data_IF_782374742869
#
_entry.id   IF_782374742869
#
_cell.length_a   1.000
_cell.length_b   1.000
_cell.length_c   1.000
_cell.angle_alpha   90.00
_cell.angle_beta   90.00
_cell.angle_gamma   90.00
#
_symmetry.space_group_name_H-M   'P 1'
#
loop_
_entity.id
_entity.type
_entity.pdbx_description
1 polymer ?
#
# COMPACT_ATOMS: atom_id res chain seq x y z
N UNK A 1 -14.97 5.64 -6.13
CA UNK A 1 -14.34 6.54 -7.94
C UNK A 1 -15.68 5.31 -8.63
N UNK A 2 -16.53 6.67 -9.67
CA UNK A 2 -17.56 5.89 -10.18
C UNK A 2 -17.23 5.31 -11.59
N UNK A 3 -16.20 5.07 -11.67
CA UNK A 3 -16.31 4.84 -13.40
C UNK A 3 -15.87 3.33 -13.52
N UNK A 4 -15.84 2.46 -12.84
CA UNK A 4 -14.64 1.27 -12.61
C UNK A 4 -16.19 0.63 -12.82
N UNK A 5 -16.86 0.64 -12.63
CA UNK A 5 -18.05 -0.61 -12.44
C UNK A 5 -18.75 -0.60 -13.91
N UNK A 6 -19.22 1.29 -14.49
CA UNK A 6 -19.12 0.80 -16.13
C UNK A 6 -18.31 0.28 -16.84
N UNK A 7 -16.87 0.67 -16.86
CA UNK A 7 -16.53 0.40 -17.77
C UNK A 7 -16.16 -1.22 -17.71
N UNK A 8 -16.10 -2.17 -16.80
CA UNK A 8 -15.91 -3.27 -16.60
C UNK A 8 -17.15 -3.78 -17.25
N UNK A 9 -18.62 -3.82 -17.53
CA UNK A 9 -19.33 -3.79 -17.70
C UNK A 9 -19.30 -3.51 -19.20
N UNK A 10 -18.82 -2.74 -19.71
CA UNK A 10 -19.19 -2.13 -21.28
C UNK A 10 -17.22 -2.77 -21.75
N UNK A 11 -16.17 -3.12 -21.34
CA UNK A 11 -15.14 -3.53 -21.71
C UNK A 11 -15.69 -5.16 -22.06
N UNK A 12 -16.63 -6.32 -21.23
CA UNK A 12 -16.66 -7.57 -21.32
C UNK A 12 -17.93 -7.15 -22.36
N UNK A 13 -18.68 -6.03 -22.82
CA UNK A 13 -19.71 -6.35 -24.01
C UNK A 13 -18.81 -5.74 -25.58
N UNK A 14 -18.46 -4.87 -25.28
CA UNK A 14 -17.97 -4.74 -26.76
C UNK A 14 -16.59 -4.36 -26.79
N UNK A 15 -15.46 -5.45 -26.24
CA UNK A 15 -14.10 -5.69 -25.95
C UNK A 15 -12.78 -4.43 -25.85
N UNK A 16 -13.17 -3.14 -26.96
CA UNK A 16 -12.68 -1.65 -26.83
C UNK A 16 -13.58 -0.77 -26.17
N UNK A 17 -12.90 0.05 -24.68
CA UNK A 17 -13.73 0.67 -24.01
C UNK A 17 -12.46 1.86 -24.01
N UNK A 18 -12.46 2.75 -24.04
CA UNK A 18 -11.79 4.04 -23.86
C UNK A 18 -12.34 5.15 -22.77
N UNK A 19 -11.64 5.16 -21.80
CA UNK A 19 -11.43 5.69 -20.77
C UNK A 19 -10.96 7.47 -21.07
N UNK A 20 -11.90 8.61 -21.15
CA UNK A 20 -11.00 9.84 -21.61
C UNK A 20 -10.86 10.30 -20.34
N UNK A 21 -9.57 11.01 -20.03
CA UNK A 21 -9.78 12.19 -18.86
C UNK A 21 -10.54 13.17 -18.38
N UNK A 22 -11.29 13.39 -17.60
CA UNK A 22 -11.91 14.42 -17.52
C UNK A 22 -11.36 15.79 -17.49
N UNK A 23 -9.97 15.69 -16.82
CA UNK A 23 -9.41 17.27 -17.35
C UNK A 23 -9.40 17.65 -19.07
N UNK A 24 -8.96 16.36 -19.91
CA UNK A 24 -9.02 17.05 -20.84
C UNK A 24 -10.39 17.22 -21.61
N UNK A 25 -11.59 16.27 -21.14
CA UNK A 25 -12.78 16.87 -21.42
C UNK A 25 -13.27 18.17 -20.76
N UNK A 26 -12.54 18.66 -20.02
CA UNK A 26 -13.18 20.07 -19.53
C UNK A 26 -12.34 21.13 -20.48
N UNK A 27 -11.25 21.10 -21.25
CA UNK A 27 -10.93 21.70 -22.38
C UNK A 27 -11.62 21.47 -23.46
N UNK A 28 -12.58 21.14 -23.58
CA UNK A 28 -13.88 21.21 -25.06
C UNK A 28 -14.87 21.50 -24.49
N UNK A 29 -15.47 22.69 -25.41
CA UNK A 29 -16.87 22.50 -25.32
C UNK A 29 -17.78 21.61 -25.17
N UNK A 30 -18.24 21.27 -23.96
CA UNK A 30 -19.90 20.10 -23.85
C UNK A 30 -20.73 20.65 -24.44
N UNK A 31 -21.66 19.63 -24.80
CA UNK A 31 -23.32 19.87 -24.42
C UNK A 31 -24.15 19.82 -23.73
N UNK A 32 -25.35 20.11 -24.33
CA UNK A 32 -26.71 20.47 -22.73
C UNK A 32 -26.91 19.26 -22.33
N UNK A 33 -27.11 17.98 -23.31
CA UNK A 33 -27.68 16.94 -22.97
C UNK A 33 -26.73 15.99 -23.02
N UNK A 34 -27.18 14.74 -22.58
CA UNK A 34 -26.19 13.64 -22.05
C UNK A 34 -25.91 13.08 -23.95
N UNK A 35 -27.21 12.94 -24.79
CA UNK A 35 -26.94 12.05 -25.62
C UNK A 35 -25.90 12.76 -26.93
N UNK A 36 -26.27 14.77 -26.88
CA UNK A 36 -25.48 15.49 -27.59
C UNK A 36 -23.99 15.25 -27.24
N UNK A 37 -23.87 15.25 -26.19
CA UNK A 37 -22.53 14.68 -25.93
C UNK A 37 -21.87 13.60 -25.63
N UNK A 38 -22.53 12.60 -26.01
CA UNK A 38 -22.10 11.50 -26.30
C UNK A 38 -21.75 11.48 -28.44
N UNK A 39 -22.53 12.24 -28.32
CA UNK A 39 -21.95 12.34 -30.04
C UNK A 39 -20.96 12.82 -30.49
N UNK A 40 -20.72 14.11 -29.55
CA UNK A 40 -19.71 15.28 -29.42
C UNK A 40 -18.16 14.41 -29.48
N UNK A 41 -18.41 13.75 -28.11
CA UNK A 41 -17.45 12.67 -27.71
C UNK A 41 -16.77 11.51 -29.07
N UNK A 42 -17.56 11.31 -29.77
CA UNK A 42 -17.38 10.19 -30.84
C UNK A 42 -16.79 11.37 -32.32
N UNK A 43 -17.09 12.58 -32.08
CA UNK A 43 -16.62 13.28 -32.84
C UNK A 43 -15.18 13.80 -32.44
N UNK A 44 -15.09 14.29 -31.25
CA UNK A 44 -13.76 14.40 -30.61
C UNK A 44 -12.88 13.36 -30.99
N UNK A 45 -13.39 11.80 -30.81
CA UNK A 45 -12.30 10.66 -31.00
C UNK A 45 -12.14 10.49 -32.29
N UNK A 46 -13.09 10.12 -33.42
CA UNK A 46 -12.76 10.62 -34.50
C UNK A 46 -11.93 11.16 -35.20
N UNK A 47 -11.90 12.98 -34.90
CA UNK A 47 -10.84 13.46 -35.02
C UNK A 47 -9.03 13.66 -34.27
N UNK A 48 -9.48 12.63 -33.54
CA UNK A 48 -7.92 12.43 -32.57
C UNK A 48 -7.80 14.04 -31.03
N UNK A 49 -8.78 14.31 -31.25
CA UNK A 49 -8.62 15.29 -30.43
C UNK A 49 -8.87 15.27 -29.03
N UNK A 50 -9.09 13.87 -28.33
CA UNK A 50 -9.01 13.37 -26.91
C UNK A 50 -8.04 11.53 -27.56
N UNK A 51 -7.58 11.93 -26.41
CA UNK A 51 -6.77 10.12 -26.06
C UNK A 51 -7.60 9.65 -24.58
N UNK A 52 -7.39 8.18 -24.89
CA UNK A 52 -7.65 7.07 -23.90
C UNK A 52 -6.27 7.52 -22.28
N UNK A 53 -7.45 7.01 -21.07
CA UNK A 53 -6.45 7.11 -20.17
C UNK A 53 -5.80 5.59 -20.05
N UNK A 54 -4.79 5.60 -20.20
CA UNK A 54 -4.16 3.77 -19.49
C UNK A 54 -5.25 3.00 -19.18
N UNK A 55 -5.67 2.79 -19.17
CA UNK A 55 -6.69 1.38 -18.32
C UNK A 55 -5.67 0.10 -18.23
N UNK A 56 -5.14 -0.60 -17.40
CA UNK A 56 -4.70 -2.31 -17.25
C UNK A 56 -5.65 -3.15 -17.94
N UNK A 57 -5.04 -4.25 -18.91
CA UNK A 57 -6.14 -5.29 -18.79
C UNK A 57 -6.22 -5.63 -17.50
N UNK A 58 -7.71 -6.84 -17.35
CA UNK A 58 -8.39 -7.18 -16.22
C UNK A 58 -7.80 -7.90 -15.08
N UNK A 59 -6.14 -8.39 -15.84
CA UNK A 59 -5.69 -9.43 -14.68
C UNK A 59 -4.46 -8.53 -14.04
N UNK A 60 -3.94 -7.49 -14.62
CA UNK A 60 -3.10 -6.57 -13.90
C UNK A 60 -4.13 -5.67 -13.00
N UNK A 61 -5.11 -5.51 -13.31
CA UNK A 61 -6.33 -4.89 -12.45
C UNK A 61 -6.53 -5.40 -11.14
N UNK A 62 -6.80 -6.50 -11.00
CA UNK A 62 -6.85 -7.46 -10.33
C UNK A 62 -5.46 -7.68 -9.17
N UNK A 63 -4.46 -7.42 -9.91
CA UNK A 63 -2.89 -7.77 -9.36
C UNK A 63 -2.76 -6.49 -8.56
N UNK A 64 -3.30 -5.21 -9.40
CA UNK A 64 -3.16 -3.86 -8.74
C UNK A 64 -4.14 -4.22 -7.35
N UNK A 65 -5.28 -4.47 -7.51
CA UNK A 65 -5.96 -3.91 -6.44
C UNK A 65 -5.43 -5.19 -5.22
N UNK A 66 -5.14 -5.84 -5.41
CA UNK A 66 -4.51 -6.91 -4.38
C UNK A 66 -3.23 -6.20 -3.48
N UNK A 67 -2.17 -6.04 -4.45
CA UNK A 67 -0.99 -5.29 -3.75
C UNK A 67 -1.17 -4.07 -2.90
N UNK A 68 -2.33 -3.21 -3.89
CA UNK A 68 -2.54 -2.29 -3.03
C UNK A 68 -2.90 -2.47 -1.75
N UNK A 69 -3.78 -3.81 -1.12
CA UNK A 69 -5.20 -3.46 -0.53
C UNK A 69 -3.96 -4.32 0.69
N UNK A 70 -2.88 -5.26 -0.07
CA UNK A 70 -1.80 -5.78 0.46
C UNK A 70 -1.21 -4.79 1.42
N UNK A 71 -0.77 -3.86 0.67
CA UNK A 71 0.00 -2.55 1.71
C UNK A 71 -0.94 -1.46 2.83
N UNK A 72 -2.04 -1.69 2.15
CA UNK A 72 -2.77 -1.00 3.42
C UNK A 72 -3.21 -1.87 4.65
N UNK A 73 -2.75 -3.25 4.22
CA UNK A 73 -3.26 -3.75 5.77
C UNK A 73 -1.36 -4.25 6.19
N UNK A 74 -0.48 -3.78 5.72
CA UNK A 74 0.76 -3.62 6.24
C UNK A 74 0.40 -2.30 6.91
N UNK A 75 -0.20 -1.25 6.52
CA UNK A 75 0.26 0.55 7.21
C UNK A 75 -0.44 0.31 8.46
N UNK A 76 -2.26 -0.60 8.13
CA UNK A 76 -2.86 -0.97 9.44
C UNK A 76 -2.24 -1.67 10.32
N UNK A 77 -1.30 -2.60 10.31
CA UNK A 77 -0.76 -3.30 11.08
C UNK A 77 0.58 -2.44 12.12
N UNK A 78 1.16 -1.47 11.25
CA UNK A 78 2.36 -0.90 11.25
C UNK A 78 1.53 0.33 12.62
N UNK A 79 0.20 0.95 12.24
CA UNK A 79 -0.53 1.38 13.18
C UNK A 79 -0.85 0.74 14.35
N UNK A 80 -1.46 -0.67 14.45
CA UNK A 80 -1.40 -0.97 15.48
C UNK A 80 -0.64 -1.34 16.56
N UNK A 81 0.97 -1.41 16.01
CA UNK A 81 2.07 -1.95 16.49
C UNK A 81 1.98 -0.42 17.57
N UNK A 82 1.94 0.47 16.74
CA UNK A 82 2.23 2.22 17.42
C UNK A 82 1.39 2.13 18.60
N UNK A 83 -0.05 1.85 18.55
CA UNK A 83 -0.91 1.84 19.49
C UNK A 83 -0.20 0.44 20.51
N UNK A 84 -0.22 -0.22 20.07
CA UNK A 84 0.70 -0.92 21.12
C UNK A 84 1.30 -0.05 22.49
N UNK A 85 2.50 -0.14 21.48
CA UNK A 85 3.97 0.73 22.03
C UNK A 85 3.04 1.83 23.05
N UNK A 86 1.99 2.45 22.68
CA UNK A 86 1.21 3.77 23.26
C UNK A 86 0.73 3.41 24.84
N UNK A 87 -0.15 2.03 25.09
CA UNK A 87 -0.71 1.57 25.73
C UNK A 87 0.35 1.40 26.69
N UNK A 88 1.77 0.51 26.31
CA UNK A 88 2.50 -0.02 27.34
C UNK A 88 3.11 1.53 27.79
N UNK A 89 3.68 2.10 27.20
CA UNK A 89 4.13 3.61 27.70
C UNK A 89 3.10 4.42 28.95
N UNK A 90 1.55 4.40 28.58
CA UNK A 90 0.89 4.50 29.46
C UNK A 90 1.07 4.19 31.05
N UNK A 91 0.96 2.27 30.46
CA UNK A 91 1.58 1.71 31.56
C UNK A 91 2.84 1.63 32.46
N UNK A 92 3.44 2.96 31.70
CA UNK A 92 5.21 3.11 32.56
C UNK A 92 5.72 1.93 31.82
N UNK A 93 5.79 0.87 31.16
CA UNK A 93 6.44 -0.09 30.44
C UNK A 93 6.96 0.27 28.88
N UNK A 94 8.41 -0.25 28.93
CA UNK A 94 9.54 0.76 28.21
C UNK A 94 10.05 -0.61 27.34
N UNK A 95 9.27 -1.64 26.78
CA UNK A 95 9.75 -2.90 26.38
C UNK A 95 10.77 -2.42 25.09
N UNK A 96 9.88 -1.49 24.39
CA UNK A 96 10.52 -0.58 22.83
C UNK A 96 12.21 -0.20 23.48
N UNK A 97 12.65 0.44 24.38
CA UNK A 97 13.92 0.84 24.29
C UNK A 97 15.02 -0.31 24.36
N UNK A 98 14.58 -1.85 25.29
CA UNK A 98 15.53 -2.93 25.52
C UNK A 98 15.15 -3.94 24.21
N UNK A 99 13.92 -3.98 23.35
CA UNK A 99 13.89 -4.48 22.26
C UNK A 99 14.04 -4.01 20.91
N UNK A 100 14.45 -4.99 20.17
CA UNK A 100 14.32 -4.27 18.96
C UNK A 100 13.09 -4.56 17.96
N UNK A 101 12.14 -5.26 18.64
CA UNK A 101 10.49 -5.17 18.79
C UNK A 101 10.00 -5.25 19.59
N UNK A 102 8.44 -5.05 20.14
CA UNK A 102 7.92 -5.59 20.84
C UNK A 102 6.88 -6.39 20.68
N UNK A 103 7.13 -7.58 19.19
CA UNK A 103 6.33 -8.41 18.77
C UNK A 103 7.08 -9.65 18.86
N UNK A 104 8.61 -9.38 19.41
CA UNK A 104 9.65 -10.42 19.08
C UNK A 104 8.87 -11.91 19.69
N UNK A 105 9.37 -12.59 19.95
CA UNK A 105 8.72 -14.16 20.54
C UNK A 105 9.14 -14.04 21.89
N UNK A 106 9.78 -13.04 22.52
CA UNK A 106 10.02 -12.93 23.73
C UNK A 106 9.06 -11.78 24.29
N UNK A 107 9.16 -10.64 23.75
CA UNK A 107 7.94 -9.94 23.89
C UNK A 107 6.56 -10.16 23.89
N UNK A 108 5.96 -10.98 22.93
CA UNK A 108 5.02 -11.56 22.61
C UNK A 108 4.57 -12.24 24.45
N UNK A 109 5.39 -13.47 24.57
CA UNK A 109 5.38 -14.15 25.54
C UNK A 109 5.41 -13.48 26.77
N UNK A 110 6.14 -12.16 27.30
CA UNK A 110 6.05 -11.59 28.32
C UNK A 110 4.14 -10.74 28.23
N UNK A 111 4.10 -9.85 27.05
CA UNK A 111 2.62 -9.80 26.71
C UNK A 111 1.42 -10.58 27.51
N UNK A 112 1.56 -11.74 26.86
CA UNK A 112 0.83 -12.99 27.16
C UNK A 112 0.70 -13.13 29.13
N UNK A 113 2.12 -13.00 29.24
CA UNK A 113 1.92 -13.03 30.64
C UNK A 113 1.51 -12.14 31.83
N UNK A 114 1.59 -10.55 31.01
CA UNK A 114 1.02 -9.53 31.63
C UNK A 114 -0.68 -9.75 31.37
N UNK A 115 -0.58 -10.10 30.25
CA UNK A 115 -2.60 -10.29 30.27
C UNK A 115 -2.87 -11.43 31.24
N UNK A 116 -2.24 -12.35 30.99
CA UNK A 116 -2.90 -13.51 32.32
C UNK A 116 -2.69 -12.96 33.83
N UNK A 117 -1.92 -11.77 33.97
CA UNK A 117 -1.72 -11.60 35.29
C UNK A 117 -0.69 -11.43 35.98
N UNK A 118 0.38 -11.58 35.52
CA UNK A 118 1.85 -11.62 35.69
C UNK A 118 2.27 -10.54 35.63
N UNK A 119 2.47 -9.38 36.51
CA UNK A 119 3.02 -8.06 36.57
C UNK A 119 4.68 -7.85 37.26
N UNK A 120 4.76 -8.99 37.83
CA UNK A 120 6.70 -8.78 38.57
C UNK A 120 7.32 -8.84 37.74
N UNK A 121 8.20 -7.67 37.48
CA UNK A 121 9.28 -7.50 36.25
C UNK A 121 10.11 -9.10 36.51
N UNK A 122 10.46 -9.60 37.60
CA UNK A 122 11.32 -10.41 37.89
C UNK A 122 11.07 -11.58 37.07
N UNK A 123 10.14 -11.74 37.24
CA UNK A 123 9.19 -13.23 36.74
C UNK A 123 9.44 -13.24 35.27
N UNK A 124 8.66 -11.79 34.72
CA UNK A 124 8.98 -11.41 32.69
C UNK A 124 9.83 -11.06 32.46
N UNK A 125 11.08 -10.78 33.31
CA UNK A 125 12.35 -10.73 32.28
C UNK A 125 12.90 -12.13 32.15
N UNK A 126 12.74 -13.12 32.77
CA UNK A 126 13.16 -14.68 32.45
C UNK A 126 12.46 -15.21 31.23
N UNK A 127 11.39 -14.67 30.49
CA UNK A 127 10.81 -14.71 29.51
C UNK A 127 11.32 -14.57 28.48
N UNK A 128 12.54 -13.63 28.34
CA UNK A 128 13.76 -13.40 27.44
C UNK A 128 14.25 -14.57 27.07
N UNK A 129 14.88 -14.68 25.77
CA UNK A 129 15.67 -15.60 24.93
C UNK A 129 16.47 -14.92 23.99
N UNK A 130 17.42 -16.15 23.88
CA UNK A 130 18.64 -15.32 22.96
C UNK A 130 19.15 -14.07 23.14
N UNK A 131 19.39 -12.78 22.51
CA UNK A 131 20.31 -11.82 22.74
C UNK A 131 19.65 -10.97 23.81
N UNK A 132 18.33 -11.37 23.65
CA UNK A 132 17.59 -10.44 25.00
C UNK A 132 17.82 -10.77 26.51
N UNK A 133 18.43 -12.30 27.15
CA UNK A 133 18.66 -12.61 28.28
C UNK A 133 20.05 -12.08 28.55
N UNK A 134 20.63 -11.78 27.74
CA UNK A 134 22.01 -10.54 28.20
C UNK A 134 21.71 -9.56 28.62
N UNK A 135 19.94 -8.72 28.45
CA UNK A 135 19.43 -7.89 28.60
C UNK A 135 18.90 -7.43 29.65
N UNK A 136 18.28 -8.73 30.44
CA UNK A 136 17.91 -9.12 31.91
C UNK A 136 17.39 -8.10 32.95
N UNK A 137 18.64 -7.50 33.73
CA UNK A 137 18.39 -5.81 34.21
C UNK A 137 17.89 -4.75 33.77
N UNK A 138 18.46 -4.36 32.45
CA UNK A 138 17.69 -3.38 31.93
C UNK A 138 15.55 -3.68 31.64
N UNK A 139 15.60 -4.77 31.17
CA UNK A 139 14.43 -5.34 31.13
C UNK A 139 13.79 -5.45 32.38
N UNK A 140 14.06 -5.71 33.37
CA UNK A 140 13.56 -5.45 34.56
C UNK A 140 12.87 -4.51 34.85
N UNK A 141 13.94 -3.42 34.99
CA UNK A 141 13.83 -1.92 34.60
C UNK A 141 12.48 -1.74 33.99
N UNK A 142 12.85 -1.54 32.35
CA UNK A 142 11.91 -1.65 31.68
C UNK A 142 10.27 -1.93 31.74
N UNK A 143 10.55 -3.07 32.43
CA UNK A 143 9.24 -4.01 33.25
C UNK A 143 8.53 -3.03 34.61
N UNK A 144 9.30 -2.24 34.93
CA UNK A 144 8.78 -1.76 35.96
C UNK A 144 7.81 -0.61 35.62
N UNK A 145 6.32 -0.90 35.87
CA UNK A 145 5.51 -0.17 35.61
C UNK A 145 3.86 -0.19 36.32
N UNK A 146 2.98 0.90 35.91
CA UNK A 146 1.90 0.50 36.37
C UNK A 146 0.66 -0.35 35.55
N UNK A 147 0.51 -1.89 35.04
CA UNK A 147 -0.23 -2.52 34.77
C UNK A 147 -1.13 -3.05 35.54
N UNK A 148 -2.54 -2.47 34.70
CA UNK A 148 -3.59 -3.00 35.38
C UNK A 148 -4.47 -4.14 34.51
N UNK A 149 -5.46 -4.91 34.51
CA UNK A 149 -6.76 -5.33 34.09
C UNK A 149 -6.99 -4.28 32.76
N UNK A 150 -7.20 -3.40 32.71
CA UNK A 150 -7.65 -2.00 31.77
C UNK A 150 -6.56 -2.10 30.07
N UNK A 151 -5.22 -1.68 30.48
CA UNK A 151 -4.04 -2.01 29.68
C UNK A 151 -4.40 -3.75 29.25
N UNK A 152 -4.30 -4.42 30.04
CA UNK A 152 -4.71 -5.71 29.92
C UNK A 152 -5.94 -5.99 28.52
N UNK A 153 -6.53 -5.83 28.53
CA UNK A 153 -7.77 -6.05 27.65
C UNK A 153 -7.85 -4.95 26.22
N UNK A 154 -6.90 -4.03 26.78
CA UNK A 154 -7.00 -2.91 25.64
C UNK A 154 -5.69 -3.97 24.66
N UNK A 155 -4.61 -4.91 25.25
CA UNK A 155 -3.26 -5.21 24.82
C UNK A 155 -3.89 -6.40 24.30
N UNK A 156 -4.40 -6.98 24.71
CA UNK A 156 -5.56 -8.54 24.18
C UNK A 156 -6.04 -8.38 23.12
N UNK A 157 -6.98 -6.98 22.88
CA UNK A 157 -7.74 -6.76 21.73
C UNK A 157 -6.58 -6.30 20.65
N UNK A 158 -5.67 -5.66 20.47
CA UNK A 158 -4.76 -5.17 19.65
C UNK A 158 -3.22 -6.53 19.55
N UNK A 159 -2.81 -7.28 19.91
CA UNK A 159 -2.45 -8.69 20.01
C UNK A 159 -3.45 -9.37 18.51
N UNK A 160 -4.81 -9.40 19.01
CA UNK A 160 -5.80 -10.59 18.65
C UNK A 160 -6.00 -9.86 16.77
N UNK A 161 -5.36 -8.64 16.83
CA UNK A 161 -6.08 -7.82 15.45
C UNK A 161 -4.52 -7.93 14.70
N UNK A 162 -3.40 -8.14 15.28
CA UNK A 162 -2.63 -8.04 14.97
C UNK A 162 -2.36 -9.25 14.40
N UNK A 163 -2.80 -10.43 14.85
CA UNK A 163 -2.59 -11.75 14.72
C UNK A 163 -3.54 -11.86 13.47
N UNK A 164 -4.66 -11.20 13.28
CA UNK A 164 -5.46 -11.78 12.24
C UNK A 164 -4.64 -10.73 11.03
N UNK A 165 -4.49 -9.15 11.00
CA UNK A 165 -3.79 -8.51 10.27
C UNK A 165 -2.34 -9.51 9.43
N UNK A 166 -1.31 -10.25 10.39
CA UNK A 166 -0.43 -10.79 10.01
C UNK A 166 -1.25 -12.30 8.69
N UNK A 167 -1.98 -12.60 9.44
CA UNK A 167 -3.06 -13.76 8.34
C UNK A 167 -2.78 -13.07 7.17
N UNK A 168 -4.03 -11.86 7.23
CA UNK A 168 -4.63 -11.57 5.73
C UNK A 168 -3.58 -10.82 5.21
N UNK A 169 -2.35 -10.53 5.44
CA UNK A 169 -1.26 -10.42 4.39
C UNK A 169 -0.38 -11.51 4.39
N UNK A 170 -0.89 -12.57 4.89
CA UNK A 170 -0.02 -13.71 4.53
C UNK A 170 -1.05 -14.22 3.70
N UNK A 171 -2.27 -14.48 3.49
CA UNK A 171 -3.08 -14.70 2.09
C UNK A 171 -3.40 -13.99 0.78
N UNK A 172 -2.97 -12.50 1.24
CA UNK A 172 -3.23 -11.57 0.46
C UNK A 172 -2.03 -12.09 -0.58
N UNK A 173 -0.26 -12.12 0.19
CA UNK A 173 0.70 -12.24 -0.71
C UNK A 173 0.81 -13.74 -1.29
N UNK A 174 -0.19 -14.92 -0.39
CA UNK A 174 -0.08 -16.11 -1.46
C UNK A 174 -0.75 -15.86 -2.63
N UNK A 175 -1.77 -15.07 -2.59
CA UNK A 175 -2.69 -14.97 -3.99
C UNK A 175 -2.05 -14.17 -5.04
N UNK A 176 -1.36 -12.96 -4.62
CA UNK A 176 -0.40 -11.92 -5.33
C UNK A 176 0.51 -13.20 -6.29
N UNK A 177 1.31 -14.14 -5.25
CA UNK A 177 1.86 -14.98 -5.89
C UNK A 177 1.47 -15.77 -6.99
N UNK A 178 0.50 -16.29 -6.50
CA UNK A 178 -0.65 -17.25 -7.45
C UNK A 178 -0.85 -16.36 -8.72
N UNK A 179 -1.27 -15.24 -8.62
CA UNK A 179 -1.87 -14.01 -10.16
C UNK A 179 -0.44 -13.85 -10.75
N UNK A 180 0.31 -13.43 -10.02
CA UNK A 180 1.72 -12.63 -10.61
C UNK A 180 2.58 -14.35 -11.44
N UNK A 181 2.47 -15.13 -11.41
CA UNK A 181 2.78 -16.31 -11.61
C UNK A 181 3.37 -16.13 -13.16
N UNK A 182 1.98 -16.18 -13.72
CA UNK A 182 2.62 -16.01 -15.64
C UNK A 182 3.45 -14.95 -16.09
N UNK A 183 3.60 -13.62 -14.99
CA UNK A 183 4.86 -12.87 -15.43
C UNK A 183 5.82 -12.77 -14.42
N UNK A 184 6.54 -14.38 -13.79
CA UNK A 184 7.49 -14.05 -13.22
C UNK A 184 8.38 -13.93 -13.70
N UNK A 185 9.27 -14.23 -15.05
CA UNK A 185 10.17 -13.95 -15.76
C UNK A 185 10.60 -12.07 -15.64
N UNK A 186 8.99 -11.56 -15.89
CA UNK A 186 9.29 -10.09 -15.60
C UNK A 186 10.01 -9.89 -14.35
N UNK A 187 9.16 -10.17 -13.34
CA UNK A 187 9.51 -10.20 -11.78
C UNK A 187 10.85 -10.08 -11.84
N UNK A 188 11.60 -11.28 -12.12
CA UNK A 188 12.93 -11.01 -12.10
C UNK A 188 13.93 -10.59 -12.45
N UNK A 189 13.58 -9.93 -13.71
CA UNK A 189 14.41 -9.10 -14.45
C UNK A 189 14.02 -7.59 -14.50
N UNK A 190 12.90 -7.70 -13.04
CA UNK A 190 12.55 -6.16 -12.50
C UNK A 190 13.64 -5.99 -10.76
N UNK A 191 13.57 -7.40 -10.39
CA UNK A 191 14.69 -7.23 -9.83
C UNK A 191 15.92 -7.48 -10.18
N UNK A 192 16.41 -7.56 -10.86
CA UNK A 192 17.99 -7.18 -10.94
C UNK A 192 18.10 -5.32 -11.24
N UNK A 193 17.04 -4.84 -10.58
CA UNK A 193 17.86 -3.26 -10.76
C UNK A 193 17.80 -3.27 -9.42
N UNK A 194 19.40 -2.19 -9.42
CA UNK A 194 19.92 -2.23 -7.89
C UNK A 194 18.69 -1.00 -7.17
N UNK A 195 18.37 -1.76 -5.94
CA UNK A 195 17.14 -1.20 -5.15
C UNK A 195 15.67 -1.11 -5.80
N UNK A 196 15.23 -2.07 -6.41
CA UNK A 196 14.06 -3.00 -6.66
C UNK A 196 14.26 -4.41 -5.85
N UNK A 197 13.17 -4.38 -4.75
CA UNK A 197 13.42 -6.06 -4.21
C UNK A 197 12.18 -6.75 -5.34
N UNK A 198 12.24 -8.31 -4.95
CA UNK A 198 11.05 -9.23 -5.65
C UNK A 198 9.52 -8.04 -5.16
N UNK A 199 9.56 -7.56 -4.09
CA UNK A 199 8.15 -7.40 -3.38
C UNK A 199 7.80 -5.99 -4.38
N UNK A 200 8.99 -4.67 -4.11
CA UNK A 200 8.82 -4.25 -5.28
C UNK A 200 8.51 -4.19 -6.92
N UNK A 201 9.13 -5.28 -7.47
CA UNK A 201 9.07 -5.55 -8.90
C UNK A 201 7.70 -6.40 -8.98
N UNK A 202 7.38 -6.79 -8.39
CA UNK A 202 5.44 -7.01 -8.12
C UNK A 202 4.62 -6.41 -8.13
N UNK A 203 4.87 -4.96 -7.43
CA UNK A 203 4.04 -3.92 -7.15
C UNK A 203 4.00 -3.17 -8.42
N UNK A 204 5.20 -2.69 -8.70
CA UNK A 204 5.74 -1.94 -10.49
C UNK A 204 4.91 -3.16 -11.02
N UNK A 205 5.04 -4.08 -11.84
CA UNK A 205 4.33 -4.42 -12.43
C UNK A 205 2.69 -4.63 -12.46
N UNK A 206 2.53 -4.56 -11.33
CA UNK A 206 1.04 -4.61 -10.69
C UNK A 206 0.53 -3.00 -11.16
N UNK A 207 1.36 -1.89 -11.23
CA UNK A 207 0.89 -0.51 -11.32
C UNK A 207 1.29 -0.09 -13.32
N UNK A 208 2.32 -0.78 -13.89
CA UNK A 208 2.20 -0.27 -14.94
C UNK A 208 2.19 -1.44 -16.02
N UNK A 209 1.74 -2.33 -15.57
CA UNK A 209 1.66 -3.94 -16.64
C UNK A 209 2.80 -4.25 -17.29
N UNK A 210 2.74 -5.64 -17.71
CA UNK A 210 4.11 -6.72 -18.54
C UNK A 210 4.41 -5.98 -19.95
N UNK A 211 3.50 -4.91 -20.56
CA UNK A 211 3.38 -4.63 -21.62
C UNK A 211 3.83 -3.03 -21.53
N UNK A 212 5.37 -1.95 -22.41
CA UNK A 212 5.79 -1.20 -22.61
C UNK A 212 5.18 -0.67 -23.11
N UNK A 213 4.51 -0.98 -24.59
CA UNK A 213 4.54 -0.53 -25.98
C UNK A 213 2.85 0.62 -25.74
N UNK A 214 2.09 0.42 -24.69
CA UNK A 214 1.30 1.19 -24.25
C UNK A 214 1.91 2.82 -23.89
N UNK A 215 3.43 2.79 -23.27
CA UNK A 215 3.97 4.21 -23.25
C UNK A 215 4.86 4.62 -24.92
N UNK A 216 4.60 5.27 -25.41
CA UNK A 216 5.63 5.56 -27.08
C UNK A 216 6.68 6.05 -26.44
N UNK A 217 7.40 6.31 -24.66
CA UNK A 217 8.55 6.48 -24.95
C UNK A 217 8.71 6.47 -22.87
N UNK A 218 10.21 6.22 -22.67
CA UNK A 218 9.73 5.97 -20.70
C UNK A 218 9.88 7.52 -20.48
N UNK A 219 9.95 8.77 -21.50
CA UNK A 219 9.77 9.93 -20.67
C UNK A 219 8.19 9.77 -20.49
N UNK A 220 6.80 9.19 -20.88
CA UNK A 220 5.27 9.30 -20.96
C UNK A 220 5.51 8.21 -19.63
N UNK A 221 6.19 7.38 -19.58
CA UNK A 221 5.78 6.62 -18.64
C UNK A 221 6.11 7.66 -17.42
N UNK A 222 7.50 8.13 -17.22
CA UNK A 222 7.42 9.22 -16.24
C UNK A 222 6.70 9.94 -15.98
N UNK A 223 6.16 10.66 -17.20
CA UNK A 223 5.05 11.30 -16.58
C UNK A 223 3.67 11.04 -16.33
N UNK A 224 3.25 9.86 -17.00
CA UNK A 224 2.31 8.84 -16.42
C UNK A 224 2.40 9.06 -14.55
N UNK A 225 3.53 8.39 -14.45
CA UNK A 225 3.51 8.69 -12.99
C UNK A 225 3.77 9.41 -12.08
N UNK A 226 3.72 10.57 -12.76
CA UNK A 226 4.12 12.04 -12.11
C UNK A 226 5.59 12.39 -11.58
N UNK A 227 6.13 11.70 -12.00
CA UNK A 227 7.34 11.71 -11.66
C UNK A 227 8.43 13.27 -12.84
N UNK A 228 7.77 13.19 -13.85
CA UNK A 228 8.29 14.56 -14.40
C UNK A 228 7.32 16.10 -14.05
N UNK A 229 8.15 16.87 -13.89
CA UNK A 229 7.37 18.16 -13.16
C UNK A 229 7.04 18.85 -14.57
N UNK A 230 6.00 19.40 -14.24
CA UNK A 230 5.09 20.37 -15.39
C UNK A 230 5.62 20.96 -16.25
N UNK A 231 5.89 21.76 -17.32
CA UNK A 231 6.11 22.71 -18.17
C UNK A 231 5.18 23.64 -18.16
N UNK A 232 6.04 24.69 -17.23
CA UNK A 232 4.99 25.92 -17.13
C UNK A 232 5.48 26.91 -17.45
N UNK A 233 5.29 27.04 -18.74
CA UNK A 233 5.83 27.89 -19.81
C UNK A 233 5.09 29.31 -20.22
N UNK A 234 5.03 30.81 -19.94
CA UNK A 234 4.95 31.76 -20.69
C UNK A 234 5.31 32.86 -20.84
N UNK A 235 5.06 33.54 -22.21
CA UNK A 235 5.58 34.21 -23.01
C UNK A 235 7.44 33.92 -22.90
N UNK A 236 7.70 33.12 -23.04
CA UNK A 236 9.16 32.45 -23.25
C UNK A 236 9.95 32.69 -22.00
N UNK A 237 9.30 32.20 -20.82
CA UNK A 237 9.68 32.49 -19.74
C UNK A 237 9.44 31.19 -18.52
N UNK A 238 9.68 30.14 -18.27
CA UNK A 238 9.98 28.80 -17.60
C UNK A 238 9.05 29.31 -16.22
N UNK A 239 8.05 29.41 -15.86
CA UNK A 239 7.95 29.05 -14.43
C UNK A 239 8.77 27.45 -13.63
N UNK A 240 8.33 27.41 -12.58
CA UNK A 240 8.94 26.22 -11.76
C UNK A 240 8.07 25.25 -11.92
N UNK A 241 8.05 24.08 -12.39
CA UNK A 241 7.37 23.26 -12.38
C UNK A 241 7.06 22.48 -11.13
N UNK A 242 5.90 22.13 -10.78
CA UNK A 242 5.50 20.84 -9.80
C UNK A 242 5.03 19.63 -10.26
N UNK A 243 5.37 18.80 -10.03
CA UNK A 243 5.19 17.27 -9.82
C UNK A 243 4.01 17.03 -10.08
N UNK A 244 3.30 16.14 -10.50
CA UNK A 244 1.91 15.98 -10.13
C UNK A 244 1.89 15.08 -9.43
N UNK A 245 0.95 14.99 -7.99
CA UNK A 245 0.75 13.94 -7.33
C UNK A 245 -0.17 12.63 -8.10
N UNK A 246 1.01 11.37 -8.14
CA UNK A 246 0.49 10.53 -8.93
C UNK A 246 -0.86 9.89 -8.76
N UNK A 247 -1.24 8.82 -8.77
CA UNK A 247 -2.52 7.90 -8.74
C UNK A 247 -2.57 7.56 -7.41
N UNK A 248 -2.78 8.04 -6.03
CA UNK A 248 -3.39 7.59 -4.92
C UNK A 248 -4.09 6.25 -5.32
#
# INVERSE_FOLDING_TARGET
MYWRPVFHILEDAIGECWLLNARHMHNVPGRKTDAADAAWIAELVEYGLVRPSFVPPQPIRQLRDLTRYRKAQIEERTREVQRLDKVLQDAGIKLSSVSSSILTVSGRAILEAMIAGTTNPEVLSELARGRLRAKIPALREALNGFFTGHHGLIIGEILAKLDYLDEAIDRLSTEIDRVIAPFEAKVDLLDTIPGVDRRMAECLLAEIGPDMSVFPTAGHLASWAGRCPGQHESAGRSKGGKTRKGSK
#
